data_IF_928223907988
#
_entry.id   IF_928223907988
#
_cell.length_a   1.000
_cell.length_b   1.000
_cell.length_c   1.000
_cell.angle_alpha   90.00
_cell.angle_beta   90.00
_cell.angle_gamma   90.00
#
_symmetry.space_group_name_H-M   'P 1'
#
loop_
_entity.id
_entity.type
_entity.pdbx_description
1 polymer ?
#
# COMPACT_ATOMS: atom_id res chain seq x y z
N UNK A 1 -18.87 -21.87 2.71
CA UNK A 1 -17.83 -21.91 1.37
C UNK A 1 -18.23 -21.48 0.39
N UNK A 2 -17.21 -20.01 -0.46
CA UNK A 2 -17.57 -19.09 -1.04
C UNK A 2 -17.43 -19.88 -2.52
N UNK A 3 -18.47 -19.18 -3.10
CA UNK A 3 -19.06 -20.30 -4.58
C UNK A 3 -18.04 -19.45 -5.32
N UNK A 4 -16.78 -19.55 -5.59
CA UNK A 4 -15.83 -18.93 -6.46
C UNK A 4 -16.52 -19.76 -8.36
N UNK A 5 -17.10 -19.02 -8.89
CA UNK A 5 -17.33 -19.53 -10.69
C UNK A 5 -15.62 -19.86 -10.98
N UNK A 6 -16.30 -21.01 -11.65
CA UNK A 6 -15.67 -21.93 -12.05
C UNK A 6 -14.54 -21.27 -13.38
N UNK A 7 -15.03 -20.18 -13.90
CA UNK A 7 -14.77 -19.11 -14.97
C UNK A 7 -13.68 -18.10 -14.71
N UNK A 8 -13.76 -18.00 -13.64
CA UNK A 8 -12.34 -17.27 -12.57
C UNK A 8 -11.17 -17.71 -12.32
N UNK A 9 -11.32 -19.00 -11.99
CA UNK A 9 -10.56 -19.89 -11.43
C UNK A 9 -9.14 -19.69 -12.13
N UNK A 10 -8.84 -19.31 -13.28
CA UNK A 10 -7.44 -19.41 -14.31
C UNK A 10 -6.97 -17.79 -13.46
N UNK A 11 -7.85 -16.66 -13.10
CA UNK A 11 -7.70 -15.19 -12.78
C UNK A 11 -7.42 -15.12 -11.23
N UNK A 12 -7.05 -16.58 -10.43
CA UNK A 12 -6.70 -16.26 -8.93
C UNK A 12 -5.07 -16.00 -8.73
N UNK A 13 -5.30 -14.94 -7.96
CA UNK A 13 -3.63 -14.43 -7.11
C UNK A 13 -3.90 -14.95 -6.13
N UNK A 14 -2.63 -15.03 -5.41
CA UNK A 14 -2.15 -15.30 -4.06
C UNK A 14 -2.24 -13.96 -3.70
N UNK A 15 -2.80 -13.29 -2.59
CA UNK A 15 -2.49 -12.60 -1.85
C UNK A 15 -1.93 -12.57 -0.41
N UNK A 16 -1.59 -11.66 0.15
CA UNK A 16 -1.16 -11.59 1.74
C UNK A 16 -1.73 -10.55 2.78
N UNK A 17 -2.74 -11.06 3.91
CA UNK A 17 -2.86 -10.64 4.64
C UNK A 17 -1.90 -9.96 5.69
N UNK A 18 -1.50 -8.32 6.52
CA UNK A 18 -0.32 -8.77 7.26
C UNK A 18 -0.67 -8.96 8.75
N UNK A 19 -0.35 -10.11 9.47
CA UNK A 19 -0.58 -10.14 11.01
C UNK A 19 0.31 -9.25 11.44
N UNK A 20 -0.23 -8.21 12.40
CA UNK A 20 0.62 -6.96 13.02
C UNK A 20 0.70 -7.22 14.89
N UNK A 21 1.35 -6.43 15.34
CA UNK A 21 0.99 -6.12 16.52
C UNK A 21 1.93 -4.55 16.93
N UNK A 22 1.23 -4.44 18.20
CA UNK A 22 1.46 -2.57 18.60
C UNK A 22 3.50 -2.87 18.51
N UNK A 23 3.27 -1.66 17.93
CA UNK A 23 5.08 -1.02 18.07
C UNK A 23 6.39 -0.61 16.98
N UNK A 24 6.85 -0.25 16.90
CA UNK A 24 7.41 0.15 15.85
C UNK A 24 8.21 -0.70 15.50
N UNK A 25 9.28 -1.72 16.24
CA UNK A 25 10.34 -2.74 15.37
C UNK A 25 11.21 -2.20 15.20
N UNK A 26 12.01 -3.05 14.59
CA UNK A 26 13.54 -2.54 13.94
C UNK A 26 13.41 -0.80 12.91
N UNK A 27 14.43 -0.14 12.63
CA UNK A 27 14.25 0.67 11.65
C UNK A 27 14.01 0.53 10.06
N UNK A 28 14.27 -0.68 10.05
CA UNK A 28 14.27 -1.72 8.46
C UNK A 28 13.23 -2.42 8.31
N UNK A 29 12.55 -2.59 9.64
CA UNK A 29 11.48 -3.99 9.80
C UNK A 29 10.06 -3.47 8.81
N UNK A 30 9.32 -3.88 8.36
CA UNK A 30 8.11 -3.94 7.52
C UNK A 30 6.91 -3.60 8.62
N UNK A 31 6.47 -2.46 8.18
CA UNK A 31 5.62 -1.75 9.71
C UNK A 31 4.20 -0.55 9.19
N UNK A 32 3.40 -0.44 9.62
CA UNK A 32 2.69 0.54 9.48
C UNK A 32 2.87 1.61 10.22
N UNK A 33 3.16 3.21 9.94
CA UNK A 33 3.43 4.24 10.55
C UNK A 33 4.56 3.82 11.22
N UNK A 34 4.71 5.19 12.58
CA UNK A 34 6.10 5.17 13.33
C UNK A 34 7.85 5.56 12.90
N UNK A 35 8.34 5.20 12.69
CA UNK A 35 9.71 5.56 12.45
C UNK A 35 10.08 5.25 11.57
N UNK A 36 10.19 5.87 10.17
CA UNK A 36 10.61 5.32 8.73
C UNK A 36 12.05 5.35 9.10
N UNK A 37 12.77 4.44 8.29
CA UNK A 37 14.32 4.34 8.25
C UNK A 37 14.87 5.79 7.22
N UNK A 38 15.41 6.53 8.13
CA UNK A 38 16.01 7.63 7.34
C UNK A 38 17.21 7.62 7.16
N UNK A 39 18.03 8.08 5.87
CA UNK A 39 19.64 8.00 6.25
C UNK A 39 19.96 9.62 7.09
N UNK A 40 21.15 9.42 7.74
CA UNK A 40 21.81 10.01 8.57
C UNK A 40 21.81 12.07 7.95
N UNK A 41 21.17 11.92 7.13
CA UNK A 41 21.37 13.57 6.65
C UNK A 41 20.02 13.99 5.96
N UNK A 42 18.91 13.23 6.04
CA UNK A 42 17.57 13.10 5.37
C UNK A 42 16.90 13.87 6.35
N UNK A 43 15.86 14.89 5.06
CA UNK A 43 14.75 15.41 6.24
C UNK A 43 13.53 14.31 6.26
N UNK A 44 12.41 14.35 7.04
CA UNK A 44 11.23 14.23 7.09
C UNK A 44 10.69 14.91 5.85
N UNK A 45 10.22 13.87 4.92
CA UNK A 45 9.17 14.41 3.88
C UNK A 45 8.09 15.21 4.16
N UNK A 46 8.05 16.18 3.11
CA UNK A 46 6.84 17.63 3.47
C UNK A 46 5.81 17.28 2.63
N UNK A 47 4.96 17.54 2.43
CA UNK A 47 4.06 17.84 1.51
C UNK A 47 3.98 19.77 0.95
N UNK A 48 4.12 19.23 -0.81
CA UNK A 48 4.30 20.53 -1.66
C UNK A 48 3.45 21.33 -1.71
N UNK A 49 1.68 20.97 -1.11
CA UNK A 49 1.08 22.01 -0.95
C UNK A 49 1.01 23.15 0.38
N UNK A 50 1.18 22.15 1.57
CA UNK A 50 0.70 22.87 2.93
C UNK A 50 2.60 22.98 3.31
N UNK A 51 3.29 22.39 3.13
CA UNK A 51 4.91 22.34 3.90
C UNK A 51 4.85 21.62 5.48
N UNK A 52 4.04 21.15 5.39
CA UNK A 52 4.18 20.08 7.03
C UNK A 52 4.53 19.04 6.41
N UNK A 53 4.64 18.36 7.74
CA UNK A 53 5.72 17.02 7.29
C UNK A 53 4.73 15.98 7.27
N UNK A 54 4.83 15.08 5.82
CA UNK A 54 3.96 13.79 5.42
C UNK A 54 3.61 12.73 6.46
N UNK A 55 2.51 12.65 6.88
CA UNK A 55 2.03 11.21 7.66
C UNK A 55 2.51 9.85 6.92
N UNK A 56 3.62 9.45 7.88
CA UNK A 56 4.27 8.16 7.27
C UNK A 56 3.45 7.13 7.23
N UNK A 57 2.54 6.53 6.41
CA UNK A 57 1.91 5.36 6.19
C UNK A 57 2.16 4.14 6.55
N UNK A 58 3.39 3.33 5.27
CA UNK A 58 3.34 2.17 5.16
C UNK A 58 4.98 2.31 4.90
N UNK A 59 6.05 1.14 5.78
CA UNK A 59 7.12 0.48 5.10
C UNK A 59 7.21 -1.16 4.89
N UNK A 60 7.54 -1.48 3.45
CA UNK A 60 7.90 -2.37 3.50
C UNK A 60 9.23 -3.27 3.35
N UNK A 61 9.79 -4.07 4.73
CA UNK A 61 11.37 -4.19 3.40
C UNK A 61 11.02 -5.58 2.61
N UNK A 62 11.40 -5.32 1.33
CA UNK A 62 11.38 -5.98 0.03
C UNK A 62 11.90 -7.31 -0.09
N UNK A 63 13.14 -7.72 1.10
CA UNK A 63 14.28 -8.50 1.06
C UNK A 63 13.18 -9.52 2.02
N UNK A 64 12.03 -9.11 2.81
CA UNK A 64 11.75 -10.00 3.52
C UNK A 64 10.22 -10.45 3.69
N UNK A 65 10.24 -10.15 2.47
CA UNK A 65 8.76 -10.66 1.89
C UNK A 65 8.52 -11.97 1.84
N UNK A 66 7.37 -12.83 1.81
CA UNK A 66 6.90 -14.06 1.32
C UNK A 66 7.34 -14.50 0.15
N UNK A 67 8.41 -16.03 0.63
CA UNK A 67 8.68 -16.57 -0.59
C UNK A 67 8.62 -16.18 -1.68
N UNK A 68 7.39 -16.26 -2.00
CA UNK A 68 6.67 -16.35 -3.58
C UNK A 68 6.56 -15.02 -3.93
N UNK A 69 7.17 -13.60 -3.32
CA UNK A 69 7.09 -12.46 -3.72
C UNK A 69 8.56 -12.09 -3.91
N UNK A 70 9.38 -13.10 -3.36
CA UNK A 70 11.32 -12.78 -3.42
C UNK A 70 11.38 -12.06 -4.95
N UNK A 71 12.32 -10.80 -5.21
CA UNK A 71 12.90 -10.32 -6.19
C UNK A 71 11.39 -9.41 -7.04
N UNK A 72 10.33 -10.17 -6.69
CA UNK A 72 9.06 -9.73 -7.50
C UNK A 72 8.90 -7.88 -7.97
N UNK A 73 9.04 -6.99 -6.58
CA UNK A 73 9.10 -5.91 -6.80
C UNK A 73 10.71 -5.38 -6.53
N UNK A 74 11.67 -5.66 -6.61
CA UNK A 74 13.04 -5.59 -6.46
C UNK A 74 13.22 -5.89 -4.99
N UNK A 75 14.19 -5.00 -4.44
CA UNK A 75 14.91 -5.12 -3.26
C UNK A 75 15.21 -3.87 -2.38
N UNK A 76 15.45 -3.67 -0.69
CA UNK A 76 15.50 -2.65 -0.09
C UNK A 76 14.36 -2.27 0.74
N UNK A 77 13.48 -0.87 0.69
CA UNK A 77 12.48 -1.00 1.50
C UNK A 77 11.67 0.33 0.60
N UNK A 78 10.54 -0.20 0.57
CA UNK A 78 9.51 0.48 -0.27
C UNK A 78 8.98 1.46 1.01
N UNK A 79 9.15 2.81 1.11
CA UNK A 79 8.15 3.46 1.92
C UNK A 79 6.77 4.22 1.31
N UNK A 80 6.07 4.44 1.91
CA UNK A 80 4.67 5.77 1.57
C UNK A 80 4.63 6.65 2.54
N UNK A 81 4.31 7.97 2.35
CA UNK A 81 4.07 8.82 2.94
C UNK A 81 2.82 9.79 2.30
N UNK A 82 1.96 10.10 3.03
CA UNK A 82 0.55 10.76 2.86
C UNK A 82 0.39 12.31 3.33
N UNK A 83 -0.38 12.93 2.47
CA UNK A 83 -0.41 14.74 3.37
C UNK A 83 -1.75 14.42 3.93
N UNK A 84 -2.88 14.19 5.11
CA UNK A 84 -3.27 14.25 6.34
C UNK A 84 -3.81 15.70 6.95
N UNK A 85 -3.18 16.66 6.10
CA UNK A 85 -3.34 17.81 6.66
C UNK A 85 -4.77 18.03 6.11
N UNK A 86 -5.42 18.64 7.37
CA UNK A 86 -7.28 18.61 6.73
C UNK A 86 -7.99 20.03 6.95
N UNK A 87 -6.97 21.08 7.00
CA UNK A 87 -6.92 22.36 7.46
C UNK A 87 -7.07 23.26 6.03
N UNK A 88 -6.16 21.80 5.55
CA UNK A 88 -5.45 22.50 3.71
C UNK A 88 -6.46 21.62 2.89
N UNK A 89 -6.91 21.98 1.53
CA UNK A 89 -7.45 21.07 0.65
C UNK A 89 -6.51 21.04 -0.07
N UNK A 90 -5.68 19.93 0.73
CA UNK A 90 -4.20 19.34 -0.57
C UNK A 90 -4.39 18.35 -1.61
N UNK A 91 -5.24 17.68 -0.88
CA UNK A 91 -5.79 16.69 -1.45
C UNK A 91 -6.95 17.03 -2.42
N UNK A 92 -7.43 17.80 -2.52
CA UNK A 92 -8.27 18.29 -4.03
C UNK A 92 -7.71 19.30 -5.14
N UNK A 93 -6.65 20.13 -4.10
CA UNK A 93 -5.53 21.31 -4.76
C UNK A 93 -4.70 20.48 -5.62
N UNK A 94 -4.32 19.31 -5.13
CA UNK A 94 -2.92 18.75 -6.13
C UNK A 94 -3.57 17.52 -6.31
N UNK A 95 -4.95 17.35 -6.51
CA UNK A 95 -5.63 15.89 -7.47
C UNK A 95 -5.63 14.65 -6.34
N UNK A 96 -5.23 14.22 -5.25
CA UNK A 96 -4.40 13.45 -4.48
C UNK A 96 -5.30 12.22 -5.01
N UNK A 97 -6.14 11.80 -5.56
CA UNK A 97 -7.02 10.48 -5.82
C UNK A 97 -6.27 10.27 -6.90
N UNK A 98 -5.50 11.09 -7.55
CA UNK A 98 -4.22 10.87 -8.84
C UNK A 98 -3.08 9.36 -8.39
N UNK A 99 -2.85 8.51 -9.39
CA UNK A 99 -1.65 7.86 -8.98
C UNK A 99 -0.30 8.38 -8.84
N UNK A 100 0.05 9.74 -9.78
CA UNK A 100 0.89 10.52 -9.39
C UNK A 100 1.23 11.90 -8.65
N UNK A 101 0.03 12.06 -8.18
CA UNK A 101 -0.27 13.35 -7.22
C UNK A 101 1.14 13.61 -6.60
N UNK A 102 1.29 15.05 -6.20
CA UNK A 102 2.69 15.10 -5.20
C UNK A 102 2.40 15.29 -3.88
N UNK A 103 1.08 15.14 -3.49
CA UNK A 103 0.83 14.90 -2.41
C UNK A 103 0.95 13.74 -1.11
N UNK A 104 1.39 12.46 -2.34
CA UNK A 104 1.48 11.39 -1.66
C UNK A 104 3.70 11.13 -2.27
N UNK A 105 4.02 10.93 -1.22
CA UNK A 105 5.50 10.56 -1.65
C UNK A 105 5.79 9.06 -1.39
N UNK A 106 5.91 8.21 -2.48
CA UNK A 106 6.47 6.94 -2.62
C UNK A 106 7.80 6.80 -3.14
N UNK A 107 8.96 5.79 -2.58
CA UNK A 107 9.92 5.44 -2.64
C UNK A 107 10.47 3.80 -2.20
N UNK A 108 11.17 3.31 -3.24
CA UNK A 108 12.39 2.40 -3.00
C UNK A 108 13.69 2.69 -2.24
N UNK A 109 14.24 3.00 -1.37
CA UNK A 109 15.41 3.11 -0.85
C UNK A 109 16.58 1.74 -0.56
N UNK A 110 17.26 1.59 -0.89
CA UNK A 110 18.29 0.85 -0.09
C UNK A 110 18.60 1.41 1.54
N UNK A 111 18.36 0.52 2.34
CA UNK A 111 18.82 1.06 3.78
C UNK A 111 20.74 0.34 4.12
N UNK A 112 21.28 1.06 2.92
CA UNK A 112 22.80 1.09 3.29
C UNK A 112 22.97 2.29 4.30
N UNK A 113 24.11 2.30 5.16
CA UNK A 113 25.01 3.19 5.85
C UNK A 113 24.04 3.74 7.16
N UNK A 114 24.45 4.92 7.90
CA UNK A 114 24.22 4.71 8.74
C UNK A 114 22.62 5.55 9.04
N UNK A 115 21.49 5.13 9.34
CA UNK A 115 20.27 5.42 10.07
C UNK A 115 20.44 6.26 10.82
N UNK A 116 19.52 8.05 10.73
CA UNK A 116 19.26 8.69 11.52
C UNK A 116 18.49 8.44 12.52
N UNK A 117 19.03 8.86 14.14
CA UNK A 117 18.03 8.50 15.01
C UNK A 117 17.44 10.32 14.98
N UNK A 118 15.73 9.80 14.35
CA UNK A 118 14.86 10.57 13.91
C UNK A 118 13.51 10.75 14.93
N UNK A 119 13.08 11.81 15.24
CA UNK A 119 11.82 12.38 16.26
C UNK A 119 10.91 12.30 15.47
N UNK A 120 9.84 11.09 15.78
CA UNK A 120 8.24 11.92 15.23
C UNK A 120 8.20 13.64 15.13
N UNK A 121 7.57 13.86 13.86
CA UNK A 121 7.21 15.17 13.80
C UNK A 121 6.14 15.64 15.30
N UNK A 122 6.10 16.72 15.85
CA UNK A 122 5.04 16.75 16.59
C UNK A 122 3.84 17.99 16.62
N UNK A 123 3.75 18.23 14.50
CA UNK A 123 3.04 19.54 14.20
C UNK A 123 1.45 19.11 13.68
N UNK A 124 1.68 17.80 14.05
CA UNK A 124 0.02 17.02 13.99
C UNK A 124 -0.07 15.58 14.54
N UNK A 125 -1.08 15.02 14.35
CA UNK A 125 -1.36 14.15 14.88
C UNK A 125 -0.93 12.83 14.15
N UNK A 126 0.43 11.82 14.61
CA UNK A 126 1.13 10.94 13.46
C UNK A 126 0.62 9.53 14.44
N UNK A 127 -0.12 8.54 12.98
CA UNK A 127 -0.62 7.41 13.69
C UNK A 127 0.44 6.61 14.64
N UNK A 128 -0.22 6.07 15.74
CA UNK A 128 0.49 4.63 16.47
C UNK A 128 1.19 3.65 15.48
N UNK A 129 2.27 3.13 15.41
CA UNK A 129 2.68 2.01 15.14
C UNK A 129 2.22 0.52 15.10
N UNK A 130 2.38 0.19 14.10
CA UNK A 130 1.95 -1.25 14.01
C UNK A 130 3.02 -2.08 13.07
N UNK A 131 3.88 -3.01 13.74
CA UNK A 131 4.46 -3.40 13.34
C UNK A 131 3.47 -5.12 12.75
N UNK A 132 4.45 -5.55 11.09
CA UNK A 132 4.11 -6.55 10.74
C UNK A 132 4.95 -7.69 11.08
N UNK A 133 4.19 -8.86 11.56
CA UNK A 133 5.56 -9.80 12.06
C UNK A 133 5.38 -10.81 10.88
N UNK A 134 4.16 -11.23 10.67
CA UNK A 134 3.91 -12.08 9.67
C UNK A 134 2.97 -11.93 8.20
N UNK A 135 2.44 -13.07 7.53
CA UNK A 135 1.96 -13.01 6.67
C UNK A 135 0.95 -14.15 6.42
N UNK A 136 -0.53 -13.71 6.89
CA UNK A 136 -1.38 -14.90 6.20
C UNK A 136 -1.64 -14.60 4.87
N UNK A 137 -1.10 -15.75 3.65
CA UNK A 137 -1.34 -15.92 2.74
C UNK A 137 -2.98 -16.47 2.19
N UNK A 138 -3.62 -15.80 1.13
CA UNK A 138 -4.94 -16.07 0.88
C UNK A 138 -5.12 -16.09 -0.51
N UNK A 139 -6.14 -16.51 -1.15
CA UNK A 139 -6.41 -16.49 -2.65
C UNK A 139 -7.48 -15.42 -3.09
N UNK A 140 -6.98 -14.63 -3.74
CA UNK A 140 -7.49 -13.45 -4.25
C UNK A 140 -8.06 -13.67 -5.78
N UNK A 141 -9.15 -12.89 -5.97
CA UNK A 141 -9.75 -13.02 -7.14
C UNK A 141 -10.13 -11.80 -7.87
N UNK A 142 -10.51 -11.12 -9.05
CA UNK A 142 -10.64 -9.83 -10.02
C UNK A 142 -12.06 -9.57 -9.64
N UNK A 143 -12.07 -8.15 -9.53
CA UNK A 143 -13.27 -7.60 -8.93
C UNK A 143 -14.67 -7.50 -10.39
N UNK A 144 -16.08 -7.17 -10.51
CA UNK A 144 -17.02 -7.87 -11.74
C UNK A 144 -16.35 -7.60 -13.29
N UNK A 145 -16.09 -6.06 -12.78
CA UNK A 145 -15.46 -4.98 -13.50
C UNK A 145 -14.08 -5.60 -14.96
N UNK A 146 -13.03 -6.52 -13.77
CA UNK A 146 -11.55 -7.11 -14.17
C UNK A 146 -12.27 -8.41 -14.82
N UNK A 147 -13.20 -8.70 -14.47
CA UNK A 147 -13.61 -10.21 -15.32
C UNK A 147 -14.60 -9.95 -16.09
N UNK A 148 -15.22 -8.70 -16.77
CA UNK A 148 -15.50 -8.62 -17.69
C UNK A 148 -14.97 -8.36 -18.52
N UNK A 149 -13.30 -7.24 -18.37
CA UNK A 149 -12.29 -7.19 -19.58
C UNK A 149 -11.50 -8.45 -19.87
N UNK A 150 -11.96 -9.51 -18.89
CA UNK A 150 -12.00 -10.87 -19.35
C UNK A 150 -12.72 -12.07 -20.33
N UNK A 151 -13.99 -10.86 -20.49
CA UNK A 151 -14.72 -11.83 -21.10
C UNK A 151 -15.88 -12.45 -20.30
N UNK A 152 -15.96 -12.15 -19.22
CA UNK A 152 -16.58 -13.16 -17.80
C UNK A 152 -17.73 -12.49 -17.67
N UNK A 153 -18.75 -12.95 -18.04
CA UNK A 153 -20.44 -11.96 -17.23
C UNK A 153 -20.16 -12.74 -15.48
N UNK A 154 -19.89 -12.06 -14.68
CA UNK A 154 -20.40 -12.29 -12.68
C UNK A 154 -21.73 -12.45 -12.49
N UNK A 155 -22.07 -13.00 -11.79
CA UNK A 155 -23.21 -12.73 -10.70
C UNK A 155 -22.76 -11.91 -10.06
N UNK A 156 -22.97 -10.51 -9.69
CA UNK A 156 -22.47 -9.22 -8.79
C UNK A 156 -22.83 -9.58 -7.69
N UNK A 157 -24.09 -10.29 -6.93
CA UNK A 157 -24.89 -10.24 -5.57
C UNK A 157 -24.46 -11.49 -4.75
N UNK A 158 -23.20 -12.66 -5.44
CA UNK A 158 -22.71 -13.30 -4.23
C UNK A 158 -21.08 -13.44 -4.35
N UNK A 159 -21.01 -12.53 -5.54
CA UNK A 159 -18.93 -12.46 -6.08
C UNK A 159 -18.15 -11.21 -5.15
N UNK A 160 -18.79 -10.05 -5.10
CA UNK A 160 -18.41 -8.73 -4.83
C UNK A 160 -18.43 -8.67 -2.86
N UNK A 161 -19.60 -9.31 -2.32
CA UNK A 161 -19.12 -9.94 -0.68
C UNK A 161 -17.72 -10.17 -0.34
N UNK A 162 -16.74 -11.06 -1.33
CA UNK A 162 -15.49 -11.78 -1.02
C UNK A 162 -14.52 -11.72 -1.50
N UNK A 163 -14.61 -10.81 -3.25
CA UNK A 163 -13.53 -10.84 -4.29
C UNK A 163 -13.69 -9.24 -4.52
N UNK A 164 -12.38 -8.48 -4.51
CA UNK A 164 -10.95 -9.08 -3.97
C UNK A 164 -10.89 -8.14 -2.68
N UNK A 165 -10.19 -9.18 -2.16
CA UNK A 165 -9.95 -9.36 -0.44
C UNK A 165 -10.12 -7.52 -0.38
N UNK A 166 -11.03 -7.35 0.71
CA UNK A 166 -11.02 -5.95 1.78
C UNK A 166 -9.87 -5.74 2.70
N UNK A 167 -9.46 -4.91 3.21
CA UNK A 167 -8.15 -4.93 4.22
C UNK A 167 -7.04 -4.14 3.44
N UNK A 168 -6.45 -4.33 4.18
CA UNK A 168 -4.43 -4.04 4.14
C UNK A 168 -4.43 -5.93 3.88
N UNK A 169 -3.36 -5.11 2.26
CA UNK A 169 -2.90 -6.77 1.52
C UNK A 169 -2.16 -6.15 0.97
N UNK A 170 -0.59 -7.02 0.90
CA UNK A 170 0.16 -7.76 0.02
C UNK A 170 -0.20 -8.59 -1.61
N UNK A 171 0.41 -7.94 -2.71
CA UNK A 171 -0.28 -8.45 -4.17
C UNK A 171 -1.92 -8.55 -3.72
N UNK A 172 -1.89 -9.20 -4.98
CA UNK A 172 -3.60 -10.08 -5.31
C UNK A 172 -4.25 -8.92 -6.42
N UNK A 173 -5.24 -8.70 -6.05
CA UNK A 173 -6.45 -7.87 -7.24
C UNK A 173 -6.55 -6.89 -6.25
N UNK A 174 -6.38 -5.51 -6.43
CA UNK A 174 -6.86 -4.80 -5.86
C UNK A 174 -8.47 -4.03 -5.74
N UNK A 175 -8.68 -3.54 -4.68
CA UNK A 175 -10.28 -3.49 -4.19
C UNK A 175 -10.19 -2.13 -4.69
N UNK A 176 -11.22 -1.96 -5.96
CA UNK A 176 -11.32 -0.72 -6.32
C UNK A 176 -12.74 -0.41 -5.52
N UNK A 177 -13.26 0.98 -5.43
CA UNK A 177 -14.17 1.86 -4.44
C UNK A 177 -15.00 2.28 -5.42
N UNK A 178 -14.83 3.17 -6.77
CA UNK A 178 -15.28 3.36 -7.86
C UNK A 178 -15.58 2.70 -9.56
N UNK A 179 -14.34 2.45 -9.87
CA UNK A 179 -14.21 1.60 -10.78
C UNK A 179 -12.55 1.47 -11.04
N UNK A 180 -12.11 0.52 -11.77
CA UNK A 180 -10.71 0.01 -11.74
C UNK A 180 -10.06 0.89 -13.03
N UNK A 181 -9.12 1.33 -12.46
CA UNK A 181 -8.36 2.16 -12.71
C UNK A 181 -6.24 2.17 -12.84
N UNK A 182 -6.07 1.19 -13.20
CA UNK A 182 -4.73 1.06 -13.14
C UNK A 182 -3.98 1.76 -13.97
N UNK A 183 -2.89 2.68 -12.96
CA UNK A 183 -2.04 3.22 -13.56
C UNK A 183 -0.74 2.95 -14.68
N UNK A 184 -0.23 3.70 -15.24
CA UNK A 184 0.35 3.47 -16.63
C UNK A 184 1.57 3.90 -15.93
N UNK A 185 3.04 3.11 -16.28
CA UNK A 185 4.20 3.60 -15.45
C UNK A 185 4.56 4.71 -16.71
N UNK A 186 5.10 6.03 -15.78
CA UNK A 186 4.72 7.49 -16.79
C UNK A 186 6.52 7.18 -17.90
N UNK A 187 7.04 5.97 -17.28
CA UNK A 187 8.77 5.64 -17.88
C UNK A 187 8.55 4.74 -19.04
N UNK A 188 8.05 3.80 -19.13
CA UNK A 188 7.88 2.90 -19.67
C UNK A 188 6.34 2.42 -20.02
N UNK A 189 5.64 3.06 -19.92
CA UNK A 189 4.10 3.39 -20.27
C UNK A 189 3.30 1.49 -20.25
N UNK A 190 3.98 0.67 -19.11
CA UNK A 190 3.05 -0.59 -18.76
C UNK A 190 2.56 -0.02 -17.71
N UNK A 191 1.36 -1.07 -17.65
CA UNK A 191 0.29 -1.11 -16.65
C UNK A 191 0.76 -1.20 -15.20
N UNK A 192 0.71 -0.48 -14.49
CA UNK A 192 1.54 -1.03 -12.55
C UNK A 192 0.25 -2.12 -11.82
N UNK A 193 0.86 -2.57 -11.82
CA UNK A 193 0.67 -3.74 -10.48
C UNK A 193 0.84 -3.72 -9.47
N UNK A 194 -0.42 -4.27 -7.84
CA UNK A 194 -0.47 -3.68 -6.84
C UNK A 194 0.59 -4.30 -6.33
N UNK A 195 1.36 -3.50 -5.51
CA UNK A 195 2.26 -4.23 -4.37
C UNK A 195 1.45 -4.12 -3.10
N UNK A 196 1.37 -3.22 -2.73
CA UNK A 196 0.34 -2.70 -1.26
C UNK A 196 -1.02 -2.24 -1.46
N UNK A 197 -1.83 -2.91 -0.87
CA UNK A 197 -3.49 -2.38 -0.42
C UNK A 197 -3.23 -1.57 1.02
N UNK A 198 -3.30 -0.78 1.22
CA UNK A 198 -3.59 0.02 2.66
C UNK A 198 -5.55 0.22 2.69
N UNK A 199 -5.89 0.02 3.99
CA UNK A 199 -7.17 -0.19 3.74
C UNK A 199 -7.24 1.18 5.19
N UNK A 200 -8.14 2.61 5.16
CA UNK A 200 -8.21 3.03 6.31
C UNK A 200 -9.69 2.60 7.71
N UNK A 201 -9.77 1.60 7.54
CA UNK A 201 -10.28 0.62 8.41
C UNK A 201 -9.80 -0.36 9.50
N UNK A 202 -8.45 -0.26 8.49
CA UNK A 202 -7.81 -1.57 9.25
C UNK A 202 -6.25 -1.33 10.00
N UNK A 203 -5.47 -1.33 9.72
CA UNK A 203 -3.95 -0.90 10.15
C UNK A 203 -3.30 0.64 10.56
N UNK A 204 -4.32 1.50 10.19
CA UNK A 204 -4.43 2.70 10.39
C UNK A 204 -5.94 3.36 10.67
N UNK A 205 -5.49 4.24 11.43
CA UNK A 205 -6.95 4.95 11.78
C UNK A 205 -7.59 6.16 11.08
#
# INVERSE_FOLDING_TARGET
>A
MTNIPPEIQPYKRTAWKPITTDGDGALTASKFAGKPWLGKHEKWPKCPCCQEPLQFFLQLNLNQLPEALQNEFGSGILQMFYCTNIDTLCDVDYEGWEAFSDVHFLRIIQPEGEAQDVEIPKTQDFFPPKLIVDWQQLEDYPNSEEASEFGIELNDELYEDNFPIEGDKLAGWPLWIQGIEYPNCPICGETMRLVFQVDSEDNLP
#
